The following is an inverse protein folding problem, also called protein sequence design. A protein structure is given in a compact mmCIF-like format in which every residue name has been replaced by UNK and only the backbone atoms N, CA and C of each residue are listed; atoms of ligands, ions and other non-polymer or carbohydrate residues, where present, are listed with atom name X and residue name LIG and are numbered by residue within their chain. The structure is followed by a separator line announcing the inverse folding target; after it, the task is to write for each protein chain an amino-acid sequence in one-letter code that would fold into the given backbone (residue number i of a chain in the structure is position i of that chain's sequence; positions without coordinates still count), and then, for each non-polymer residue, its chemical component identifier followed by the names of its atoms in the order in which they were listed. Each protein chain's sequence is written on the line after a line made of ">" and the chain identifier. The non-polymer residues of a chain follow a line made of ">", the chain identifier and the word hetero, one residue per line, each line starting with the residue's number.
data_IF_161195796442
#
_entry.id   IF_161195796442
#
_cell.length_a   1.000
_cell.length_b   1.000
_cell.length_c   1.000
_cell.angle_alpha   90.00
_cell.angle_beta   90.00
_cell.angle_gamma   90.00
#
_symmetry.space_group_name_H-M   'P 1'
#
loop_
_entity.id
_entity.type
_entity.pdbx_description
1 polymer ?
#
# COMPACT_ATOMS: atom_id res chain seq x y z
N UNK A 1 -14.22 30.97 9.29
CA UNK A 1 -14.89 30.37 9.88
C UNK A 1 -15.00 29.26 9.45
N UNK A 2 -14.81 29.21 8.02
CA UNK A 2 -14.96 27.68 7.23
C UNK A 2 -13.74 26.50 7.85
N UNK A 3 -12.97 27.31 7.89
CA UNK A 3 -11.93 26.30 8.53
C UNK A 3 -12.29 25.63 9.39
N UNK A 4 -12.76 26.22 10.43
CA UNK A 4 -12.64 25.54 11.97
C UNK A 4 -13.82 24.45 11.88
N UNK A 5 -15.03 24.91 10.68
CA UNK A 5 -15.81 23.69 10.93
C UNK A 5 -15.36 22.61 9.93
N UNK A 6 -14.39 22.73 9.11
CA UNK A 6 -14.08 21.45 8.51
C UNK A 6 -13.20 20.89 9.63
N UNK A 7 -12.39 21.30 10.61
CA UNK A 7 -11.73 20.55 11.25
C UNK A 7 -12.42 19.91 12.47
N UNK A 8 -13.95 20.56 12.74
CA UNK A 8 -14.24 20.30 13.91
C UNK A 8 -15.60 18.97 13.68
N UNK A 9 -15.73 18.39 11.77
CA UNK A 9 -16.36 17.66 11.04
C UNK A 9 -15.12 16.79 11.36
N UNK A 10 -14.03 16.91 11.22
CA UNK A 10 -13.12 16.15 10.85
C UNK A 10 -13.03 15.25 12.52
N UNK A 11 -12.95 15.91 13.71
CA UNK A 11 -12.74 15.82 15.00
C UNK A 11 -14.05 14.91 15.16
N UNK A 12 -15.01 15.20 15.35
CA UNK A 12 -16.41 14.22 14.80
C UNK A 12 -16.44 13.08 14.80
N UNK A 13 -16.43 12.68 13.35
CA UNK A 13 -15.90 11.49 12.62
C UNK A 13 -15.32 10.48 13.23
N UNK A 14 -13.63 11.05 14.15
CA UNK A 14 -12.69 10.25 14.60
C UNK A 14 -13.18 9.82 16.01
N UNK A 15 -14.33 10.40 16.30
CA UNK A 15 -15.20 9.66 17.96
C UNK A 15 -16.02 8.43 17.99
N UNK A 16 -16.45 7.80 16.59
CA UNK A 16 -17.25 6.99 16.80
C UNK A 16 -17.19 5.26 16.51
N UNK A 17 -16.10 5.61 16.13
CA UNK A 17 -15.10 3.90 15.63
C UNK A 17 -15.21 3.44 17.30
N UNK A 18 -16.17 2.72 17.65
CA UNK A 18 -16.03 1.49 18.77
C UNK A 18 -16.04 0.01 17.93
N UNK A 19 -14.99 -0.83 17.80
CA UNK A 19 -14.85 -2.16 18.28
C UNK A 19 -15.26 -3.27 16.49
N UNK A 20 -14.02 -3.02 15.82
CA UNK A 20 -13.23 -4.15 14.92
C UNK A 20 -12.57 -3.25 14.40
N UNK A 21 -11.11 -3.96 14.69
CA UNK A 21 -9.43 -3.46 14.20
C UNK A 21 -9.62 -4.39 13.02
N UNK A 22 -9.53 -3.38 11.43
CA UNK A 22 -9.69 -3.44 10.53
C UNK A 22 -8.69 -3.95 10.17
N UNK A 23 -7.30 -3.03 10.27
CA UNK A 23 -5.58 -3.38 10.28
C UNK A 23 -5.60 -5.08 10.42
N UNK A 24 -4.94 -5.88 9.86
CA UNK A 24 -4.29 -6.85 9.96
C UNK A 24 -3.26 -7.15 9.38
N UNK A 25 -2.57 -8.64 10.13
CA UNK A 25 -1.25 -9.14 9.36
C UNK A 25 -1.93 -10.06 7.85
N UNK A 26 -1.44 -9.80 6.80
CA UNK A 26 -1.61 -10.10 5.76
C UNK A 26 -0.40 -9.83 4.51
N UNK A 27 0.08 -11.01 4.14
CA UNK A 27 0.54 -11.20 3.40
C UNK A 27 0.47 -10.58 1.41
N UNK A 28 0.69 -9.89 0.69
CA UNK A 28 0.29 -9.52 -0.40
C UNK A 28 1.47 -9.73 -1.55
N UNK A 29 0.70 -10.57 -2.69
CA UNK A 29 1.59 -10.97 -3.64
C UNK A 29 0.97 -10.16 -5.05
N UNK A 30 1.84 -9.38 -5.32
CA UNK A 30 1.41 -8.60 -6.51
C UNK A 30 2.40 -9.07 -8.14
N UNK A 31 2.18 -8.80 -9.13
CA UNK A 31 2.36 -8.86 -10.42
C UNK A 31 4.12 -9.00 -10.33
N UNK A 32 4.44 -8.52 -9.89
CA UNK A 32 6.14 -7.73 -9.67
C UNK A 32 6.45 -7.57 -8.16
N UNK A 33 6.01 -8.02 -7.34
CA UNK A 33 6.41 -7.82 -5.99
C UNK A 33 5.27 -8.42 -4.60
N UNK A 34 5.90 -7.94 -3.24
CA UNK A 34 5.17 -9.05 -2.68
C UNK A 34 5.44 -7.52 -0.96
N UNK A 35 4.40 -7.57 -0.58
CA UNK A 35 4.47 -7.08 0.78
C UNK A 35 4.37 -7.47 2.05
N UNK A 36 4.31 -7.09 3.12
CA UNK A 36 4.00 -7.87 4.65
C UNK A 36 3.33 -6.74 5.44
N UNK A 37 2.02 -6.50 5.75
CA UNK A 37 1.47 -5.51 6.14
C UNK A 37 1.30 -6.16 7.78
N UNK A 38 1.85 -4.90 8.99
CA UNK A 38 1.78 -5.24 10.03
C UNK A 38 0.80 -4.23 10.63
N UNK A 39 -0.18 -4.64 11.40
CA UNK A 39 -1.08 -3.64 11.95
C UNK A 39 0.02 -3.26 13.22
N UNK A 40 -0.51 -1.58 13.10
CA UNK A 40 0.67 -0.46 14.31
C UNK A 40 -0.97 0.28 15.21
N UNK A 41 -2.00 0.04 14.86
CA UNK A 41 -2.98 0.71 15.10
C UNK A 41 -4.54 -0.08 14.88
N UNK A 42 -5.74 -0.42 15.39
CA UNK A 42 -6.63 -0.64 14.71
C UNK A 42 -7.21 -0.33 13.37
N UNK A 43 -7.19 0.56 12.94
CA UNK A 43 -7.25 1.31 11.46
C UNK A 43 -5.86 0.80 10.45
N UNK A 44 -4.58 1.13 11.28
CA UNK A 44 -3.04 2.03 10.67
C UNK A 44 -2.50 0.53 10.35
N UNK A 45 -1.91 -0.13 8.93
CA UNK A 45 -0.82 -1.05 8.80
C UNK A 45 0.44 -0.34 8.43
N UNK A 46 1.66 -0.75 8.56
CA UNK A 46 3.05 -0.28 7.93
C UNK A 46 3.13 -1.66 7.56
N UNK A 47 3.73 -1.70 6.13
CA UNK A 47 3.99 -2.86 5.20
C UNK A 47 5.58 -2.27 4.71
N UNK A 48 6.54 -3.29 4.87
CA UNK A 48 7.34 -3.34 4.17
C UNK A 48 7.57 -3.61 2.48
N UNK A 49 7.92 -3.97 1.76
CA UNK A 49 7.65 -4.02 0.33
C UNK A 49 9.57 -4.48 -0.12
N UNK A 50 9.08 -5.21 -1.24
CA UNK A 50 9.92 -5.42 -2.04
C UNK A 50 9.45 -5.68 -3.36
N UNK A 51 9.57 -5.06 -4.84
CA UNK A 51 9.05 -5.42 -6.06
C UNK A 51 10.40 -5.56 -7.08
N UNK A 52 10.47 -5.54 -8.26
CA UNK A 52 10.63 -5.76 -9.20
C UNK A 52 10.16 -4.85 -10.56
N UNK A 53 10.32 -5.01 -11.72
CA UNK A 53 10.33 -4.45 -12.94
C UNK A 53 10.40 -5.97 -13.67
N UNK A 54 9.13 -5.94 -15.25
CA UNK A 54 9.34 -7.13 -15.61
C UNK A 54 10.33 -7.73 -16.08
N UNK A 55 11.20 -6.60 -16.41
CA UNK A 55 12.74 -7.23 -17.25
C UNK A 55 13.56 -7.70 -16.25
N UNK A 56 13.00 -7.51 -14.41
CA UNK A 56 14.26 -7.86 -13.66
C UNK A 56 15.62 -6.99 -13.90
N UNK A 57 15.37 -5.80 -13.94
CA UNK A 57 16.73 -4.68 -13.94
C UNK A 57 16.41 -3.97 -12.45
N UNK A 58 15.35 -3.95 -12.53
CA UNK A 58 15.46 -2.97 -11.40
C UNK A 58 14.65 -3.66 -10.02
N UNK A 59 15.60 -3.65 -8.48
CA UNK A 59 14.90 -4.04 -7.43
C UNK A 59 14.40 -2.69 -7.11
N UNK A 60 12.76 -2.94 -6.28
CA UNK A 60 12.94 -1.67 -5.85
C UNK A 60 12.60 -2.39 -4.04
N UNK A 61 13.03 -1.80 -2.84
CA UNK A 61 12.54 -1.61 -1.43
C UNK A 61 11.62 -0.75 -1.25
N UNK A 62 10.93 -0.81 -0.95
CA UNK A 62 9.87 0.41 -0.14
C UNK A 62 9.29 0.28 1.30
N UNK A 63 8.36 0.90 1.51
CA UNK A 63 7.30 1.25 2.85
C UNK A 63 6.30 1.79 2.31
N UNK A 64 4.71 0.96 2.89
CA UNK A 64 3.74 1.90 2.97
C UNK A 64 3.01 1.91 4.05
N UNK A 65 2.25 2.82 4.23
CA UNK A 65 1.41 3.46 5.51
C UNK A 65 0.17 3.37 4.98
N UNK A 66 -0.83 2.31 5.15
CA UNK A 66 -2.38 2.29 4.94
C UNK A 66 -3.23 2.89 6.19
N UNK A 67 -4.18 3.54 5.94
CA UNK A 67 -4.90 3.77 6.48
C UNK A 67 -6.98 3.16 6.01
N UNK A 68 -7.04 2.25 6.81
CA UNK A 68 -8.49 1.31 6.49
C UNK A 68 -9.78 2.38 6.85
N UNK A 69 -10.46 2.74 5.59
CA UNK A 69 -11.70 3.44 5.54
C UNK A 69 -13.12 2.56 6.02
N UNK A 70 -12.78 1.37 5.74
CA UNK A 70 -14.18 0.20 5.78
C UNK A 70 -14.86 1.55 6.95
N UNK A 71 -14.36 1.39 8.03
CA UNK A 71 -15.53 2.20 9.25
C UNK A 71 -15.67 3.39 9.09
N UNK A 72 -15.24 4.47 8.07
CA UNK A 72 -15.29 5.76 7.70
C UNK A 72 -17.10 5.52 7.05
N UNK A 73 -16.92 4.53 5.98
CA UNK A 73 -17.81 4.35 4.84
C UNK A 73 -18.64 3.14 5.35
N UNK A 74 -18.75 2.76 6.93
CA UNK A 74 -19.51 2.16 6.95
C UNK A 74 -19.78 0.63 6.62
N UNK A 75 -18.83 0.24 6.19
CA UNK A 75 -18.12 -0.86 5.70
C UNK A 75 -18.67 -2.14 6.96
N UNK A 76 -19.13 -3.02 7.43
CA UNK A 76 -19.37 -3.86 8.45
C UNK A 76 -18.88 -4.92 7.46
N UNK A 77 -18.55 -5.55 6.66
CA UNK A 77 -18.76 -6.78 5.88
C UNK A 77 -16.88 -7.17 5.93
N UNK A 78 -16.49 -8.07 6.63
CA UNK A 78 -15.38 -8.03 6.83
C UNK A 78 -14.26 -9.43 5.53
N UNK A 79 -15.08 -9.15 4.61
CA UNK A 79 -14.90 -9.77 2.91
C UNK A 79 -14.54 -8.57 2.34
N UNK A 80 -14.75 -7.21 2.67
CA UNK A 80 -14.15 -5.86 1.85
C UNK A 80 -13.44 -4.83 2.50
N UNK A 81 -12.32 -4.52 2.32
CA UNK A 81 -11.79 -3.33 3.15
C UNK A 81 -11.81 -2.43 2.14
N UNK A 82 -11.04 -1.39 1.83
CA UNK A 82 -11.32 0.22 1.15
C UNK A 82 -10.03 0.94 2.14
N UNK A 83 -8.91 1.45 1.80
CA UNK A 83 -7.80 1.79 2.24
C UNK A 83 -7.11 2.78 1.65
N UNK A 84 -6.60 3.66 2.17
CA UNK A 84 -5.32 4.61 1.47
C UNK A 84 -4.40 5.15 2.45
N UNK A 85 -3.49 5.66 2.24
CA UNK A 85 -2.18 5.49 2.52
C UNK A 85 -0.98 6.32 1.77
N UNK A 86 0.55 6.47 2.29
CA UNK A 86 1.63 7.20 1.44
C UNK A 86 2.27 5.74 1.85
N UNK A 87 3.14 5.96 0.50
CA UNK A 87 4.55 4.84 0.24
C UNK A 87 5.59 5.64 0.00
N UNK A 88 6.65 5.28 0.43
CA UNK A 88 8.28 5.53 0.42
C UNK A 88 8.94 4.56 -0.25
N UNK A 89 9.81 4.27 -1.59
CA UNK A 89 10.48 2.91 -1.93
C UNK A 89 11.93 3.91 -2.44
N UNK A 90 13.02 2.96 -2.79
CA UNK A 90 14.19 3.42 -3.13
C UNK A 90 14.80 2.04 -4.49
N UNK A 91 14.96 2.24 -5.73
CA UNK A 91 14.97 1.64 -6.72
C UNK A 91 16.77 1.54 -6.94
N UNK A 92 16.85 -0.06 -7.05
CA UNK A 92 17.87 -0.42 -7.39
C UNK A 92 17.97 -1.13 -8.69
N UNK A 93 18.97 -0.80 -9.73
CA UNK A 93 19.06 -0.77 -10.75
C UNK A 93 20.35 -1.97 -10.74
N UNK A 94 19.75 -3.50 -11.21
CA UNK A 94 21.16 -4.74 -11.55
C UNK A 94 20.88 -5.71 -12.51
N UNK A 95 20.28 -4.88 -13.92
CA UNK A 95 20.75 -5.13 -14.93
C UNK A 95 22.56 -5.33 -15.37
N UNK A 96 22.15 -6.35 -15.83
CA UNK A 96 23.23 -7.20 -16.67
C UNK A 96 24.43 -6.13 -17.97
N UNK A 97 24.82 -5.17 -17.39
CA UNK A 97 25.55 -4.26 -18.60
C UNK A 97 26.54 -5.76 -19.32
N UNK A 98 26.28 -5.79 -20.67
CA UNK A 98 27.04 -6.12 -21.46
C UNK A 98 26.86 -4.92 -22.43
N UNK A 99 27.19 -3.96 -22.48
CA UNK A 99 28.09 -3.25 -23.14
C UNK A 99 28.17 -2.06 -22.65
N UNK A 100 29.40 -1.43 -22.62
CA UNK A 100 30.28 0.17 -22.79
C UNK A 100 29.77 1.36 -22.97
N UNK A 101 28.66 1.54 -22.04
CA UNK A 101 28.20 3.00 -21.59
C UNK A 101 27.93 3.78 -20.41
N UNK A 102 28.74 4.94 -20.03
CA UNK A 102 28.02 5.22 -19.20
C UNK A 102 27.27 6.34 -18.90
N UNK A 103 25.72 5.23 -18.99
CA UNK A 103 24.45 6.01 -18.53
C UNK A 103 24.04 5.77 -16.89
N UNK A 104 24.73 6.91 -16.25
CA UNK A 104 24.31 7.16 -15.14
C UNK A 104 22.63 6.66 -14.45
N UNK A 105 22.85 5.42 -14.17
CA UNK A 105 21.60 4.62 -13.34
C UNK A 105 21.49 4.98 -12.25
N UNK A 106 20.87 6.61 -12.17
CA UNK A 106 20.48 7.36 -10.81
C UNK A 106 19.55 6.66 -9.90
N UNK A 107 19.94 5.40 -9.32
CA UNK A 107 19.03 5.29 -8.23
C UNK A 107 18.15 6.38 -7.41
N UNK A 108 16.70 6.05 -7.44
CA UNK A 108 15.56 7.18 -7.11
C UNK A 108 14.91 6.88 -6.01
N UNK A 109 14.91 7.67 -5.31
CA UNK A 109 14.37 7.96 -3.80
C UNK A 109 12.61 8.22 -4.32
N UNK A 110 11.87 7.98 -3.94
CA UNK A 110 10.33 8.83 -4.18
C UNK A 110 9.64 8.53 -3.28
N UNK A 111 8.43 9.21 -3.18
CA UNK A 111 7.68 9.19 -2.15
C UNK A 111 6.30 9.33 -2.99
N UNK A 112 4.93 8.89 -2.45
CA UNK A 112 3.85 8.60 -3.03
C UNK A 112 2.36 8.44 -1.72
N UNK A 113 1.52 8.76 -2.73
CA UNK A 113 0.30 8.60 -2.51
C UNK A 113 -0.54 7.17 -2.86
N UNK A 114 -1.06 6.30 -2.58
CA UNK A 114 -2.42 5.55 -2.67
C UNK A 114 -3.00 5.32 -2.47
N UNK A 115 -4.15 4.90 -3.35
CA UNK A 115 -5.49 4.40 -2.48
C UNK A 115 -5.55 2.68 -2.92
N UNK A 116 -6.71 1.48 -2.50
CA UNK A 116 -6.26 0.68 -2.97
C UNK A 116 -7.77 0.07 -2.21
N UNK A 117 -8.29 -1.19 -2.55
CA UNK A 117 -9.43 -1.82 -2.35
C UNK A 117 -8.87 -3.04 -2.26
N UNK A 118 -10.00 -4.55 -1.40
CA UNK A 118 -9.83 -5.99 -1.08
C UNK A 118 -10.32 -6.39 -1.11
N UNK A 119 -10.62 -7.86 -2.01
CA UNK A 119 -12.20 -8.61 -1.69
C UNK A 119 -11.49 -9.78 -1.02
N UNK A 120 -11.88 -10.21 -0.09
CA UNK A 120 -11.63 -11.74 0.52
C UNK A 120 -12.58 -12.83 -0.03
N UNK A 121 -12.31 -13.59 -1.00
CA UNK A 121 -13.48 -14.90 -1.27
C UNK A 121 -13.47 -15.73 0.00
N UNK A 122 -12.59 -15.98 0.99
CA UNK A 122 -12.83 -16.80 2.03
C UNK A 122 -11.98 -16.48 3.29
N UNK A 123 -11.92 -16.92 4.09
CA UNK A 123 -11.27 -16.73 5.62
C UNK A 123 -9.34 -16.14 5.56
N UNK A 124 -9.14 -16.68 4.63
CA UNK A 124 -7.34 -16.62 3.78
C UNK A 124 -7.26 -15.67 2.82
N UNK A 125 -8.28 -15.74 1.87
CA UNK A 125 -7.55 -15.31 0.95
C UNK A 125 -8.74 -14.13 -0.17
N UNK A 126 -7.93 -13.56 -0.45
CA UNK A 126 -8.07 -12.46 -1.05
C UNK A 126 -7.87 -11.68 -2.35
N UNK A 127 -8.07 -10.88 -2.85
CA UNK A 127 -7.98 -9.63 -4.05
C UNK A 127 -7.21 -8.58 -3.72
N UNK A 128 -6.57 -8.11 -4.23
CA UNK A 128 -6.23 -6.71 -4.00
C UNK A 128 -6.41 -5.91 -5.51
N UNK A 129 -6.48 -4.45 -5.43
CA UNK A 129 -5.89 -3.56 -6.27
C UNK A 129 -5.86 -2.13 -5.71
N UNK A 130 -4.91 -1.84 -6.56
CA UNK A 130 -3.93 -0.42 -5.81
C UNK A 130 -3.79 0.30 -6.90
N UNK A 131 -3.81 2.19 -6.50
CA UNK A 131 -3.63 2.85 -7.61
C UNK A 131 -2.57 3.69 -6.65
N UNK A 132 -1.55 3.78 -7.55
CA UNK A 132 -0.42 4.40 -6.27
C UNK A 132 0.19 5.35 -7.50
N UNK A 133 0.97 6.79 -7.12
CA UNK A 133 1.33 7.77 -7.20
C UNK A 133 3.16 7.63 -6.75
N UNK A 134 3.76 7.88 -7.92
CA UNK A 134 5.23 7.90 -7.42
C UNK A 134 5.84 7.66 -8.14
N UNK A 135 6.90 8.12 -9.49
CA UNK A 135 7.16 7.87 -10.23
C UNK A 135 8.35 6.30 -10.71
N UNK A 136 8.86 5.92 -9.35
CA UNK A 136 9.72 4.42 -9.45
C UNK A 136 8.33 3.67 -8.34
N UNK A 137 7.46 4.34 -7.82
CA UNK A 137 6.53 3.14 -6.81
C UNK A 137 5.82 2.91 -7.70
N UNK A 138 5.41 3.20 -9.08
CA UNK A 138 4.68 2.48 -9.54
C UNK A 138 4.48 0.89 -9.78
N UNK A 139 5.94 0.54 -9.31
CA UNK A 139 6.22 -0.69 -9.61
C UNK A 139 6.15 -1.47 -7.82
N UNK A 140 5.24 -0.86 -7.27
CA UNK A 140 4.80 -1.52 -5.86
C UNK A 140 3.79 -2.20 -6.29
N UNK A 141 2.82 -3.57 -5.71
CA UNK A 141 2.25 -4.38 -6.34
C UNK A 141 1.00 -3.51 -6.18
N UNK A 142 0.41 -3.39 -7.55
CA UNK A 142 -0.83 -2.53 -7.40
C UNK A 142 -1.66 -3.31 -8.14
N UNK A 143 -1.54 -4.84 -8.45
CA UNK A 143 -3.14 -5.57 -8.12
C UNK A 143 -2.22 -7.07 -7.94
N UNK A 144 -2.70 -7.97 -7.36
CA UNK A 144 -2.43 -9.13 -6.85
C UNK A 144 -3.38 -9.84 -6.00
N UNK A 145 -3.25 -10.94 -5.05
CA UNK A 145 -3.53 -11.93 -4.72
C UNK A 145 -3.00 -11.33 -2.99
N UNK A 146 -4.16 -11.36 -1.64
CA UNK A 146 -3.51 -11.29 -1.01
C UNK A 146 -3.79 -12.56 0.47
N UNK A 147 -3.18 -12.64 1.45
CA UNK A 147 -3.59 -13.77 2.04
C UNK A 147 -3.23 -13.00 3.82
N UNK A 148 -4.59 -13.17 4.41
CA UNK A 148 -4.93 -12.88 5.49
C UNK A 148 -3.34 -14.48 6.71
N UNK A 149 -3.35 -13.64 7.45
CA UNK A 149 -2.01 -14.46 8.51
C UNK A 149 -2.84 -14.67 9.73
#
# INVERSE_FOLDING_TARGET
>A
MKKFTLLLVFTLILSASTVFGQARKELNFGLIGVNYEIPIHKDITIAPAVATDLDLDWINLGVKANYYFDNLFGITDDAWDVYGGANAGYAIYNGHNDDYDNDHHDSSFDVGLQVGGRWFWNEKWGVYAEISGGSTIGAIPSIGVTMKL
#
